data_IF_386114123657
#
_entry.id   IF_386114123657
#
_cell.length_a   1.000
_cell.length_b   1.000
_cell.length_c   1.000
_cell.angle_alpha   90.00
_cell.angle_beta   90.00
_cell.angle_gamma   90.00
#
_symmetry.space_group_name_H-M   'P 1'
#
loop_
_entity.id
_entity.type
_entity.pdbx_description
1 polymer ?
#
# COMPACT_ATOMS: atom_id res chain seq x y z
N UNK A 1 24.33 41.89 -16.95
CA UNK A 1 23.55 41.74 -17.27
C UNK A 1 22.95 40.19 -18.13
N UNK A 2 23.74 39.78 -18.92
CA UNK A 2 23.28 38.25 -19.34
C UNK A 2 23.58 37.07 -18.19
N UNK A 3 24.64 37.05 -17.25
CA UNK A 3 24.48 36.78 -16.10
C UNK A 3 23.79 36.01 -15.37
N UNK A 4 22.90 37.31 -14.94
CA UNK A 4 21.42 38.34 -13.79
C UNK A 4 20.65 37.75 -14.31
N UNK A 5 20.17 37.36 -15.89
CA UNK A 5 18.95 37.19 -16.90
C UNK A 5 19.27 35.35 -16.64
N UNK A 6 20.98 34.88 -17.24
CA UNK A 6 20.80 33.63 -16.64
C UNK A 6 20.81 33.05 -15.68
N UNK A 7 20.70 33.41 -14.13
CA UNK A 7 20.48 33.40 -13.09
C UNK A 7 19.25 33.29 -12.69
N UNK A 8 18.44 33.99 -13.05
CA UNK A 8 17.27 34.86 -12.48
C UNK A 8 16.36 33.34 -13.51
N UNK A 9 16.80 33.16 -14.55
CA UNK A 9 16.07 32.28 -15.47
C UNK A 9 16.13 30.79 -15.00
N UNK A 10 17.48 30.58 -14.42
CA UNK A 10 17.81 28.86 -13.43
C UNK A 10 16.96 28.81 -12.62
N UNK A 11 16.79 29.92 -11.78
CA UNK A 11 16.23 30.36 -10.12
C UNK A 11 14.84 29.65 -10.66
N UNK A 12 14.23 30.80 -11.61
CA UNK A 12 12.64 30.38 -12.29
C UNK A 12 12.54 28.90 -12.68
N UNK A 13 13.39 28.41 -13.57
CA UNK A 13 13.51 27.27 -13.90
C UNK A 13 13.40 26.06 -12.27
N UNK A 14 14.57 26.25 -11.33
CA UNK A 14 14.28 25.59 -10.41
C UNK A 14 13.01 25.34 -9.40
N UNK A 15 12.49 27.18 -9.83
CA UNK A 15 11.66 26.90 -9.15
C UNK A 15 10.15 26.36 -9.61
N UNK A 16 10.20 26.85 -10.66
CA UNK A 16 9.14 25.50 -11.86
C UNK A 16 9.48 24.38 -11.41
N UNK A 17 10.55 23.76 -11.24
CA UNK A 17 10.63 22.62 -10.91
C UNK A 17 10.57 21.62 -9.88
N UNK A 18 10.13 23.19 -8.89
CA UNK A 18 9.69 22.62 -7.54
C UNK A 18 7.67 22.76 -7.24
N UNK A 19 7.59 23.43 -8.23
CA UNK A 19 6.28 23.31 -8.46
C UNK A 19 5.44 22.61 -9.00
N UNK A 20 6.50 21.25 -10.25
CA UNK A 20 5.74 20.42 -10.80
C UNK A 20 5.92 19.08 -10.24
N UNK A 21 5.57 18.54 -9.42
CA UNK A 21 5.35 17.31 -9.31
C UNK A 21 4.86 16.81 -7.71
N UNK A 22 3.57 17.42 -7.60
CA UNK A 22 2.64 16.55 -6.26
C UNK A 22 1.66 15.21 -7.30
N UNK A 23 1.68 14.15 -7.30
CA UNK A 23 0.36 13.24 -7.38
C UNK A 23 -0.31 12.89 -6.38
N UNK A 24 -1.28 13.26 -6.71
CA UNK A 24 -2.89 12.34 -6.25
C UNK A 24 -2.09 10.57 -5.98
N UNK A 25 -3.18 10.13 -4.94
CA UNK A 25 -2.65 8.10 -4.69
C UNK A 25 -3.52 7.66 -5.78
N UNK A 26 -2.87 6.42 -6.47
CA UNK A 26 -3.51 6.19 -7.84
C UNK A 26 -3.84 4.85 -7.26
N UNK A 27 -5.41 4.27 -7.36
CA UNK A 27 -5.72 2.99 -7.37
C UNK A 27 -5.50 2.05 -8.95
N UNK A 28 -4.59 1.14 -8.28
CA UNK A 28 -4.90 0.09 -9.51
C UNK A 28 -5.71 -1.33 -9.63
N UNK A 29 -6.59 -1.60 -9.92
CA UNK A 29 -7.10 -2.46 -10.21
C UNK A 29 -7.30 -3.42 -11.34
N UNK A 30 -7.97 -4.82 -11.43
CA UNK A 30 -8.73 -5.76 -11.90
C UNK A 30 -9.00 -5.08 -13.47
N UNK A 31 -9.59 -4.00 -13.30
CA UNK A 31 -10.25 -3.31 -14.88
C UNK A 31 -9.36 -3.25 -15.97
N UNK A 32 -7.87 -2.45 -15.53
CA UNK A 32 -7.15 -2.25 -16.36
C UNK A 32 -5.59 -2.85 -16.15
N UNK A 33 -5.06 -2.81 -14.92
CA UNK A 33 -3.74 -2.84 -14.92
C UNK A 33 -3.34 -4.21 -13.99
N UNK A 34 -4.12 -5.05 -13.37
CA UNK A 34 -3.59 -5.93 -12.01
C UNK A 34 -4.36 -7.26 -12.50
N UNK A 35 -3.60 -8.63 -12.85
CA UNK A 35 -4.02 -9.68 -12.80
C UNK A 35 -5.29 -10.27 -11.94
N UNK A 36 -4.98 -9.70 -10.65
CA UNK A 36 -5.83 -9.91 -9.54
C UNK A 36 -6.11 -9.30 -8.75
N UNK A 37 -6.94 -8.94 -8.00
CA UNK A 37 -7.30 -7.75 -6.71
C UNK A 37 -6.63 -8.50 -5.15
N UNK A 38 -6.29 -9.68 -5.02
CA UNK A 38 -5.78 -10.72 -3.85
C UNK A 38 -4.11 -10.52 -3.98
N UNK A 39 -3.91 -9.76 -3.39
CA UNK A 39 -2.29 -9.54 -3.52
C UNK A 39 -1.59 -10.27 -2.61
N UNK A 40 -0.72 -11.19 -2.71
CA UNK A 40 0.15 -11.44 -1.58
C UNK A 40 1.40 -11.19 -1.58
N UNK A 41 1.92 -10.19 -2.18
CA UNK A 41 3.12 -9.38 -1.63
C UNK A 41 3.28 -8.29 -2.65
N UNK A 42 3.84 -7.28 -2.07
CA UNK A 42 4.05 -6.03 -2.89
C UNK A 42 6.28 -5.97 -2.51
N UNK A 43 7.13 -6.12 -4.08
CA UNK A 43 8.55 -6.48 -3.75
C UNK A 43 8.78 -5.22 -4.78
N UNK A 44 10.03 -4.53 -4.19
CA UNK A 44 10.95 -3.75 -5.55
C UNK A 44 11.70 -4.26 -5.69
N UNK A 45 12.51 -4.60 -6.70
CA UNK A 45 13.60 -4.75 -7.04
C UNK A 45 15.03 -3.93 -7.14
N UNK A 46 16.24 -3.94 -7.63
CA UNK A 46 17.54 -3.91 -7.96
C UNK A 46 17.07 -2.52 -8.57
N UNK A 47 16.38 -2.57 -9.88
CA UNK A 47 16.00 -2.03 -11.09
C UNK A 47 15.24 -0.81 -11.16
N UNK A 48 14.29 -1.18 -10.09
CA UNK A 48 13.27 -0.44 -9.43
C UNK A 48 11.69 -0.73 -9.81
N UNK A 49 11.62 -1.91 -10.38
CA UNK A 49 10.85 -2.58 -10.85
C UNK A 49 9.71 -2.84 -9.93
N UNK A 50 8.53 -2.46 -9.56
CA UNK A 50 7.41 -3.03 -8.81
C UNK A 50 6.84 -4.04 -8.96
N UNK A 51 6.98 -5.07 -8.10
CA UNK A 51 5.97 -6.82 -9.11
C UNK A 51 5.46 -7.02 -7.97
N UNK A 52 4.36 -7.50 -8.35
CA UNK A 52 2.82 -7.32 -7.35
C UNK A 52 2.76 -9.20 -7.50
N UNK A 53 2.64 -10.31 -6.76
CA UNK A 53 2.61 -11.16 -6.51
C UNK A 53 1.15 -11.36 -5.86
N UNK A 54 0.06 -12.21 -7.23
CA UNK A 54 -1.25 -12.20 -6.81
C UNK A 54 -1.74 -13.44 -6.47
N UNK A 55 -3.10 -13.65 -6.48
CA UNK A 55 -3.58 -15.04 -6.63
C UNK A 55 -3.74 -16.14 -8.20
N UNK A 56 -3.56 -14.86 -9.20
CA UNK A 56 -3.90 -14.83 -10.60
C UNK A 56 -2.71 -14.32 -11.01
N UNK A 57 -1.62 -14.21 -10.92
CA UNK A 57 -0.32 -14.43 -11.78
C UNK A 57 0.23 -13.18 -11.18
N UNK A 58 1.28 -12.61 -11.57
CA UNK A 58 2.49 -12.14 -11.58
C UNK A 58 2.36 -10.42 -12.35
N UNK A 59 2.66 -9.87 -11.68
CA UNK A 59 2.99 -8.37 -12.06
C UNK A 59 4.02 -7.03 -11.99
N UNK A 60 4.39 -7.34 -13.31
CA UNK A 60 5.67 -6.18 -12.41
C UNK A 60 5.31 -4.60 -13.90
N UNK A 61 5.28 -3.78 -12.82
CA UNK A 61 5.15 -2.40 -12.99
C UNK A 61 6.68 -1.45 -13.10
N UNK A 62 6.89 -0.75 -14.77
CA UNK A 62 7.34 0.04 -14.83
C UNK A 62 8.17 1.46 -14.73
N UNK A 63 6.82 2.05 -13.95
CA UNK A 63 6.65 3.63 -13.49
C UNK A 63 5.56 4.16 -14.53
N UNK A 64 5.06 3.44 -15.89
CA UNK A 64 3.95 3.87 -16.91
C UNK A 64 3.35 2.51 -16.78
N UNK A 65 3.50 1.23 -17.26
CA UNK A 65 2.37 0.27 -17.27
C UNK A 65 3.15 -1.21 -16.90
N UNK A 66 1.56 -2.04 -16.50
CA UNK A 66 1.93 -3.39 -16.44
C UNK A 66 2.29 -4.06 -17.36
N UNK A 67 3.29 -5.43 -17.10
CA UNK A 67 3.44 -6.05 -17.65
C UNK A 67 2.87 -8.04 -16.59
N UNK A 68 1.81 -8.95 -17.18
CA UNK A 68 1.40 -9.24 -16.70
C UNK A 68 1.69 -10.82 -17.00
N UNK A 69 2.24 -12.01 -15.88
CA UNK A 69 3.07 -13.16 -16.41
C UNK A 69 1.44 -13.79 -16.04
N UNK A 70 1.75 -15.12 -16.47
CA UNK A 70 0.71 -16.18 -16.23
C UNK A 70 0.89 -17.15 -16.86
N UNK A 71 0.71 -18.01 -16.19
CA UNK A 71 1.06 -19.64 -16.24
C UNK A 71 0.30 -20.13 -17.66
N UNK A 72 1.12 -20.39 -19.07
CA UNK A 72 1.44 -21.03 -20.04
C UNK A 72 1.07 -22.69 -20.41
N UNK A 73 0.07 -23.21 -20.43
CA UNK A 73 -0.19 -25.00 -20.47
C UNK A 73 1.19 -25.20 -22.08
N UNK A 74 2.19 -26.19 -21.23
CA UNK A 74 3.00 -27.07 -22.11
C UNK A 74 4.49 -25.82 -22.56
N UNK A 75 4.48 -24.10 -21.55
CA UNK A 75 5.69 -23.59 -21.81
C UNK A 75 6.02 -23.68 -20.40
N UNK A 76 7.54 -24.38 -20.46
CA UNK A 76 8.30 -24.69 -18.96
C UNK A 76 8.91 -23.19 -18.89
N UNK A 77 8.92 -22.78 -19.80
CA UNK A 77 9.48 -21.05 -19.32
C UNK A 77 8.93 -19.48 -19.40
N UNK A 78 7.23 -19.96 -18.89
CA UNK A 78 6.37 -19.51 -18.42
C UNK A 78 5.90 -19.27 -16.83
N UNK A 79 5.17 -19.10 -16.09
CA UNK A 79 4.94 -18.65 -15.00
C UNK A 79 4.38 -20.39 -14.62
N UNK A 80 4.98 -21.02 -13.51
CA UNK A 80 5.03 -22.39 -13.37
C UNK A 80 2.82 -22.66 -12.85
N UNK A 81 2.99 -21.39 -11.97
CA UNK A 81 1.31 -21.45 -11.14
C UNK A 81 0.92 -20.28 -11.69
N UNK A 82 -0.06 -19.86 -11.77
CA UNK A 82 -1.16 -18.44 -11.21
C UNK A 82 -0.94 -17.85 -9.75
N UNK A 83 -0.84 -19.03 -8.83
CA UNK A 83 -0.92 -18.33 -7.66
C UNK A 83 0.43 -18.08 -7.36
N UNK A 84 0.96 -16.81 -7.34
CA UNK A 84 2.14 -16.24 -6.83
C UNK A 84 2.27 -15.70 -5.19
N UNK A 85 2.92 -16.59 -4.64
CA UNK A 85 2.71 -16.06 -2.75
C UNK A 85 4.14 -15.11 -2.69
N UNK A 86 5.09 -15.09 -3.24
CA UNK A 86 6.33 -14.17 -3.02
C UNK A 86 7.56 -14.18 -3.97
N UNK A 87 7.45 -12.51 -3.80
CA UNK A 87 9.21 -12.64 -5.18
C UNK A 87 9.84 -11.90 -3.62
N UNK A 88 11.51 -12.39 -4.27
CA UNK A 88 12.45 -12.33 -3.79
C UNK A 88 13.69 -11.89 -4.57
N UNK A 89 14.25 -10.63 -4.23
CA UNK A 89 15.65 -11.01 -4.84
C UNK A 89 16.81 -10.66 -4.07
N UNK A 90 18.00 -11.72 -4.50
CA UNK A 90 19.24 -11.80 -3.59
C UNK A 90 20.49 -10.85 -4.18
N UNK A 91 21.21 -11.08 -3.16
CA UNK A 91 22.45 -9.59 -3.23
C UNK A 91 22.61 -9.65 -4.84
N UNK A 92 22.61 -11.25 -5.00
CA UNK A 92 23.80 -11.46 -6.19
C UNK A 92 22.54 -10.58 -7.60
N UNK A 93 21.21 -10.29 -7.71
CA UNK A 93 20.30 -10.22 -8.43
C UNK A 93 19.67 -11.14 -9.13
N UNK A 94 19.74 -12.66 -8.78
CA UNK A 94 18.71 -13.15 -8.63
C UNK A 94 17.35 -13.11 -8.54
N UNK A 95 16.35 -12.73 -9.27
CA UNK A 95 14.68 -12.35 -8.54
C UNK A 95 14.18 -13.80 -8.86
N UNK A 96 14.03 -14.18 -7.68
CA UNK A 96 13.06 -16.14 -6.86
C UNK A 96 11.39 -15.67 -6.91
N UNK A 97 10.46 -16.14 -7.54
CA UNK A 97 9.86 -15.89 -7.70
C UNK A 97 8.82 -18.12 -6.92
N UNK A 98 8.42 -17.22 -5.82
CA UNK A 98 7.70 -18.53 -4.91
C UNK A 98 5.91 -18.21 -5.25
N UNK A 99 5.90 -20.00 -6.05
CA UNK A 99 4.52 -19.87 -6.27
C UNK A 99 3.68 -21.19 -5.44
N UNK A 100 2.26 -21.45 -5.52
CA UNK A 100 1.86 -22.45 -4.72
C UNK A 100 2.62 -24.09 -5.22
N UNK A 101 3.41 -23.95 -5.98
CA UNK A 101 4.00 -25.85 -7.10
C UNK A 101 4.93 -25.70 -6.85
N UNK A 102 5.92 -24.33 -6.50
CA UNK A 102 7.41 -24.34 -6.36
C UNK A 102 8.16 -22.87 -6.72
N UNK A 103 9.72 -23.30 -7.15
CA UNK A 103 10.28 -21.84 -7.12
C UNK A 103 10.69 -21.95 -8.99
N UNK A 104 10.70 -20.87 -9.11
CA UNK A 104 11.28 -20.25 -10.32
C UNK A 104 12.65 -19.20 -10.24
N UNK A 105 13.13 -18.69 -11.43
CA UNK A 105 13.61 -17.47 -11.58
C UNK A 105 13.29 -17.05 -12.77
N UNK A 106 13.37 -15.46 -12.50
CA UNK A 106 12.95 -14.49 -13.51
C UNK A 106 14.21 -14.17 -14.47
N UNK A 107 14.53 -14.31 -16.00
CA UNK A 107 15.40 -14.03 -16.51
C UNK A 107 14.89 -12.95 -17.11
N UNK A 108 15.83 -11.58 -17.10
CA UNK A 108 15.38 -10.56 -17.68
C UNK A 108 15.52 -10.53 -19.17
N UNK A 109 16.72 -11.26 -19.72
CA UNK A 109 16.99 -11.41 -20.95
C UNK A 109 16.57 -11.60 -21.78
N UNK A 110 15.56 -12.97 -21.58
CA UNK A 110 14.36 -13.25 -22.31
C UNK A 110 12.98 -13.24 -22.01
N UNK A 111 13.18 -12.34 -20.78
CA UNK A 111 12.01 -11.81 -20.25
C UNK A 111 10.97 -13.01 -19.80
N UNK A 112 11.37 -14.38 -19.48
CA UNK A 112 10.78 -15.35 -19.15
C UNK A 112 11.33 -15.97 -17.57
N UNK A 113 10.60 -17.20 -17.19
CA UNK A 113 11.28 -17.67 -16.00
C UNK A 113 11.86 -19.03 -16.29
N UNK A 114 12.63 -19.26 -15.33
CA UNK A 114 13.02 -20.41 -15.99
C UNK A 114 12.56 -22.08 -15.09
N UNK A 115 12.79 -23.32 -15.53
CA UNK A 115 12.03 -24.86 -14.91
C UNK A 115 12.41 -24.13 -13.38
N UNK A 116 11.36 -24.84 -12.59
CA UNK A 116 11.05 -25.03 -11.45
C UNK A 116 12.20 -25.75 -10.69
N UNK A 117 12.58 -25.48 -9.65
CA UNK A 117 13.81 -26.04 -8.77
C UNK A 117 13.48 -27.32 -8.98
N UNK A 118 14.77 -28.23 -8.53
CA UNK A 118 15.04 -29.59 -8.45
C UNK A 118 14.94 -29.99 -7.23
N UNK A 119 14.90 -31.51 -6.47
CA UNK A 119 15.33 -31.78 -5.30
C UNK A 119 17.52 -32.10 -5.77
N UNK A 120 18.24 -31.86 -5.14
CA UNK A 120 19.33 -32.33 -4.72
C UNK A 120 19.75 -33.27 -4.87
N UNK A 121 19.05 -34.69 -4.22
CA UNK A 121 19.05 -35.48 -3.61
C UNK A 121 18.56 -36.65 -4.60
N UNK A 122 17.54 -36.43 -5.64
CA UNK A 122 16.61 -37.10 -6.43
C UNK A 122 16.63 -36.83 -7.75
N UNK A 123 17.00 -35.29 -7.63
CA UNK A 123 16.86 -34.69 -9.21
C UNK A 123 15.14 -34.42 -9.70
N UNK A 124 14.47 -34.89 -8.93
CA UNK A 124 12.57 -34.79 -8.98
C UNK A 124 12.21 -33.10 -8.77
N UNK A 125 11.29 -32.47 -9.19
CA UNK A 125 10.72 -31.17 -9.18
C UNK A 125 10.23 -31.30 -7.64
N UNK A 126 10.65 -30.00 -7.05
CA UNK A 126 10.30 -29.36 -5.51
C UNK A 126 8.68 -28.75 -5.88
N UNK A 127 7.87 -29.93 -5.26
CA UNK A 127 6.66 -29.29 -5.53
C UNK A 127 6.27 -29.35 -3.95
N UNK A 128 6.36 -27.74 -4.32
CA UNK A 128 6.06 -27.07 -2.62
C UNK A 128 5.45 -25.95 -2.40
N UNK A 129 4.28 -25.65 -1.84
CA UNK A 129 3.32 -23.87 -1.89
C UNK A 129 4.79 -22.99 -1.31
N UNK A 130 5.15 -22.20 -1.74
CA UNK A 130 6.48 -21.50 -1.68
C UNK A 130 5.92 -20.21 -0.24
N UNK A 131 6.24 -19.84 0.52
CA UNK A 131 5.79 -19.20 1.25
C UNK A 131 6.33 -17.86 1.70
N UNK A 132 8.11 -18.07 1.52
CA UNK A 132 8.76 -16.80 1.95
C UNK A 132 10.63 -17.29 1.67
N UNK A 133 11.09 -16.69 1.49
CA UNK A 133 13.12 -16.49 0.95
C UNK A 133 13.58 -15.46 2.07
N UNK A 134 14.84 -15.78 2.77
CA UNK A 134 15.42 -15.20 2.79
C UNK A 134 17.30 -15.26 2.24
N UNK A 135 18.04 -14.36 2.35
CA UNK A 135 19.39 -14.64 2.24
C UNK A 135 20.10 -14.52 3.18
N UNK A 136 20.74 -15.21 4.06
CA UNK A 136 21.31 -15.40 4.97
C UNK A 136 22.64 -14.48 5.07
N UNK A 137 23.08 -14.02 5.71
CA UNK A 137 24.43 -13.20 6.38
C UNK A 137 25.45 -13.86 5.96
N UNK A 138 25.43 -15.22 5.62
CA UNK A 138 26.68 -16.24 5.06
C UNK A 138 26.42 -16.30 3.67
N UNK A 139 25.70 -15.80 3.14
CA UNK A 139 24.74 -15.61 1.41
C UNK A 139 24.25 -17.23 1.27
N UNK A 140 24.16 -17.93 2.12
CA UNK A 140 22.69 -19.29 1.83
C UNK A 140 21.13 -18.50 1.29
N UNK A 141 20.50 -19.01 0.79
CA UNK A 141 19.34 -18.52 0.56
C UNK A 141 18.13 -19.81 0.90
N UNK A 142 17.55 -19.23 1.87
CA UNK A 142 16.53 -20.43 2.38
C UNK A 142 15.18 -19.71 2.20
N UNK A 143 14.32 -21.16 2.30
CA UNK A 143 13.38 -21.06 1.83
C UNK A 143 12.57 -21.86 2.41
N UNK A 144 11.25 -20.98 2.78
CA UNK A 144 10.20 -21.74 3.54
C UNK A 144 9.05 -22.08 2.39
N UNK A 145 8.34 -23.38 2.62
CA UNK A 145 7.15 -23.85 1.76
C UNK A 145 6.83 -25.08 3.03
N UNK A 146 6.55 -26.24 2.08
CA UNK A 146 5.81 -27.38 2.81
C UNK A 146 7.07 -27.54 4.07
N UNK A 147 8.34 -27.21 3.71
CA UNK A 147 9.52 -27.88 4.51
C UNK A 147 10.31 -26.55 4.19
N UNK A 148 11.19 -26.63 5.18
CA UNK A 148 12.65 -25.48 5.06
C UNK A 148 13.75 -25.95 4.16
N UNK A 149 13.76 -25.26 3.01
CA UNK A 149 15.02 -25.44 2.10
C UNK A 149 16.06 -24.95 2.00
N UNK A 150 17.36 -24.96 1.76
CA UNK A 150 18.59 -24.22 1.10
C UNK A 150 18.35 -24.79 -0.67
N UNK A 151 18.56 -22.94 -0.84
CA UNK A 151 18.38 -22.75 -2.57
C UNK A 151 19.68 -22.86 -3.05
N UNK A 152 20.37 -23.65 -3.61
CA UNK A 152 21.46 -22.88 -4.47
C UNK A 152 20.99 -22.73 -6.11
N UNK A 153 21.57 -21.48 -6.56
CA UNK A 153 21.75 -21.10 -8.38
C UNK A 153 22.91 -21.71 -8.59
N UNK A 154 23.05 -22.50 -9.67
CA UNK A 154 24.17 -22.88 -10.79
C UNK A 154 23.72 -22.43 -12.06
N UNK A 155 24.10 -21.61 -12.97
CA UNK A 155 24.26 -21.52 -14.33
C UNK A 155 22.74 -21.99 -15.25
N UNK A 156 21.67 -20.42 -14.17
CA UNK A 156 20.00 -20.38 -14.69
C UNK A 156 19.42 -22.18 -13.47
N UNK A 157 20.03 -22.99 -13.00
CA UNK A 157 20.06 -23.91 -12.60
C UNK A 157 19.66 -23.59 -11.28
N UNK A 158 18.30 -24.29 -10.45
CA UNK A 158 18.09 -24.08 -9.65
C UNK A 158 17.50 -25.18 -8.89
N UNK A 159 18.44 -25.61 -7.51
CA UNK A 159 18.47 -26.81 -7.20
C UNK A 159 18.19 -26.82 -5.62
N UNK A 160 17.42 -27.31 -5.13
CA UNK A 160 17.30 -26.83 -3.02
C UNK A 160 17.64 -28.52 -2.70
N UNK A 161 17.87 -28.23 -1.47
CA UNK A 161 18.10 -29.35 -0.07
C UNK A 161 17.54 -28.74 0.84
N UNK A 162 16.99 -30.09 1.14
CA UNK A 162 16.28 -30.01 2.68
C UNK A 162 17.18 -29.40 4.00
N UNK A 163 16.42 -28.61 4.99
CA UNK A 163 16.82 -28.29 6.22
C UNK A 163 16.41 -29.77 7.33
N UNK A 164 17.27 -30.35 7.64
CA UNK A 164 16.64 -31.30 8.47
C UNK A 164 16.57 -30.74 10.12
N UNK A 165 14.94 -30.09 10.42
CA UNK A 165 14.66 -29.22 11.40
C UNK A 165 12.92 -29.66 11.37
N UNK A 166 12.73 -29.83 12.98
CA UNK A 166 11.46 -30.42 13.71
C UNK A 166 10.45 -29.17 13.11
N UNK A 167 10.28 -28.51 12.34
CA UNK A 167 9.42 -27.25 12.09
C UNK A 167 9.15 -28.06 10.62
N UNK A 168 7.64 -28.04 10.28
CA UNK A 168 7.06 -28.72 9.19
C UNK A 168 6.54 -26.92 8.73
N UNK A 169 6.37 -26.96 6.74
CA UNK A 169 5.33 -25.54 7.10
C UNK A 169 5.53 -23.97 7.54
N UNK A 170 7.03 -24.14 7.49
CA UNK A 170 7.56 -22.30 8.69
C UNK A 170 6.57 -21.31 7.02
N UNK A 171 6.05 -20.18 7.78
CA UNK A 171 5.66 -19.54 7.08
C UNK A 171 6.71 -18.16 6.57
N UNK A 172 6.38 -16.95 7.59
CA UNK A 172 7.56 -16.27 6.94
C UNK A 172 9.00 -16.23 7.59
N UNK A 173 9.58 -16.19 7.19
CA UNK A 173 11.15 -16.53 7.69
C UNK A 173 11.73 -15.11 8.06
N UNK A 174 12.75 -14.38 8.78
CA UNK A 174 13.68 -13.59 9.17
C UNK A 174 15.19 -14.29 10.08
N UNK A 175 16.12 -13.44 9.83
CA UNK A 175 17.47 -13.90 9.78
C UNK A 175 17.63 -12.43 10.73
N UNK A 176 17.66 -12.60 12.35
CA UNK A 176 18.30 -11.24 13.22
C UNK A 176 19.95 -10.77 12.64
N UNK A 177 20.35 -9.77 13.64
CA UNK A 177 21.35 -9.48 13.26
C UNK A 177 22.38 -10.10 13.99
N UNK A 178 21.73 -11.32 14.76
CA UNK A 178 22.71 -12.17 15.64
C UNK A 178 22.95 -13.98 14.81
N UNK A 179 22.47 -13.66 13.58
CA UNK A 179 22.12 -14.71 12.45
C UNK A 179 20.91 -15.95 13.00
N UNK A 180 20.43 -15.55 14.16
CA UNK A 180 18.90 -16.29 14.39
C UNK A 180 18.16 -16.72 13.31
N UNK A 181 17.57 -17.70 12.70
CA UNK A 181 16.08 -17.68 11.79
C UNK A 181 15.18 -17.88 12.67
N UNK A 182 14.53 -16.48 12.69
CA UNK A 182 13.08 -16.47 13.13
C UNK A 182 12.14 -17.28 12.30
N UNK A 183 11.40 -18.05 12.24
CA UNK A 183 9.91 -18.89 11.79
C UNK A 183 8.37 -18.88 12.56
N UNK A 184 8.03 -17.81 11.54
CA UNK A 184 6.36 -17.65 12.22
C UNK A 184 5.74 -18.67 11.30
N UNK A 185 4.77 -19.68 12.23
CA UNK A 185 3.91 -20.60 11.84
C UNK A 185 2.84 -20.39 12.18
N UNK A 186 1.58 -19.68 11.74
CA UNK A 186 0.41 -19.54 12.06
C UNK A 186 0.09 -19.80 13.33
N UNK A 187 -1.00 -20.81 13.33
CA UNK A 187 -1.24 -21.05 15.03
C UNK A 187 -0.34 -21.49 15.92
N UNK A 188 0.69 -22.04 15.40
CA UNK A 188 1.86 -23.29 16.09
C UNK A 188 2.69 -22.14 16.91
N UNK A 189 2.79 -20.60 16.15
CA UNK A 189 3.59 -19.37 16.81
C UNK A 189 4.90 -19.31 15.84
N UNK A 190 5.83 -18.96 16.98
CA UNK A 190 7.10 -18.41 16.50
C UNK A 190 8.37 -19.25 16.89
N UNK A 191 9.08 -19.69 15.89
CA UNK A 191 10.35 -20.74 16.31
C UNK A 191 11.65 -19.94 16.10
N UNK A 192 12.84 -20.07 17.02
CA UNK A 192 13.92 -19.81 16.64
C UNK A 192 14.82 -20.49 16.28
N UNK A 193 15.69 -20.77 15.02
CA UNK A 193 16.88 -21.27 15.17
C UNK A 193 17.96 -21.05 15.42
N UNK A 194 18.65 -20.68 16.43
CA UNK A 194 20.22 -21.03 16.42
C UNK A 194 21.19 -20.85 15.50
N UNK A 195 22.66 -20.35 15.75
CA UNK A 195 23.40 -20.55 14.23
C UNK A 195 24.24 -21.92 14.63
N UNK A 196 23.99 -22.46 15.77
CA UNK A 196 24.14 -23.45 16.48
C UNK A 196 22.91 -24.42 16.41
N UNK A 197 22.43 -24.26 15.67
CA UNK A 197 21.26 -25.62 15.12
C UNK A 197 20.45 -25.69 16.48
N UNK A 198 20.00 -25.09 17.46
CA UNK A 198 18.91 -24.72 18.55
C UNK A 198 17.77 -24.29 18.20
N UNK A 199 17.29 -25.34 18.01
CA UNK A 199 15.35 -24.88 17.79
C UNK A 199 14.46 -24.49 19.19
N UNK A 200 14.22 -23.45 19.46
CA UNK A 200 12.83 -23.27 20.41
C UNK A 200 11.88 -22.62 20.25
N UNK A 201 11.12 -22.41 20.87
CA UNK A 201 9.81 -22.71 20.17
C UNK A 201 9.40 -21.19 21.68
N UNK A 202 9.50 -19.73 21.11
CA UNK A 202 9.23 -18.78 21.62
C UNK A 202 7.93 -18.15 22.23
N UNK A 203 6.75 -18.14 21.28
CA UNK A 203 5.43 -18.03 20.61
C UNK A 203 4.79 -18.93 20.82
N UNK A 204 3.59 -19.23 21.76
CA UNK A 204 2.68 -20.64 21.38
C UNK A 204 1.82 -20.37 20.97
N UNK A 205 1.18 -21.57 20.57
CA UNK A 205 -0.42 -21.58 19.85
C UNK A 205 -1.85 -19.88 21.09
N UNK A 206 -1.25 -20.09 21.96
CA UNK A 206 -2.29 -19.26 22.23
C UNK A 206 -2.50 -18.03 22.23
N UNK A 207 -1.35 -17.28 21.29
CA UNK A 207 -1.27 -16.19 20.94
C UNK A 207 -1.77 -15.79 19.53
N UNK A 208 -2.37 -16.75 18.99
CA UNK A 208 -3.56 -16.72 17.90
C UNK A 208 -2.53 -16.60 16.50
N UNK A 209 -3.09 -16.60 15.42
CA UNK A 209 -2.38 -16.41 14.34
C UNK A 209 -1.41 -15.71 13.84
N UNK A 210 -0.06 -16.06 13.93
CA UNK A 210 0.89 -15.31 13.58
C UNK A 210 1.15 -15.40 12.10
N UNK A 211 1.29 -14.15 11.45
CA UNK A 211 1.35 -13.88 10.05
C UNK A 211 2.46 -12.98 9.69
N UNK A 212 3.32 -12.03 10.63
CA UNK A 212 4.25 -11.57 10.19
C UNK A 212 5.25 -11.26 11.32
N UNK A 213 6.72 -10.86 11.05
CA UNK A 213 8.06 -10.94 11.92
C UNK A 213 8.17 -9.94 11.14
N UNK A 214 8.89 -9.28 11.68
CA UNK A 214 10.31 -8.30 11.39
C UNK A 214 11.20 -7.69 12.56
N UNK A 215 12.08 -7.25 12.48
CA UNK A 215 13.29 -6.48 13.07
C UNK A 215 13.13 -5.08 12.54
N UNK A 216 13.48 -4.01 13.79
CA UNK A 216 13.60 -2.74 13.20
C UNK A 216 15.20 -2.52 13.65
N UNK A 217 15.48 -1.13 13.30
CA UNK A 217 16.41 -0.68 13.30
C UNK A 217 17.69 -0.85 14.73
N UNK A 218 16.88 -1.21 15.47
CA UNK A 218 17.45 -1.18 16.18
C UNK A 218 18.12 -2.55 16.87
N UNK A 219 17.03 -3.38 16.47
CA UNK A 219 17.30 -4.90 16.75
C UNK A 219 16.21 -5.27 17.54
N UNK A 220 15.00 -4.70 17.85
CA UNK A 220 13.56 -5.51 18.08
C UNK A 220 13.29 -6.06 17.43
N UNK A 221 12.67 -7.39 18.02
CA UNK A 221 11.93 -7.97 17.02
C UNK A 221 10.07 -8.10 17.28
N UNK A 222 9.68 -7.59 16.51
CA UNK A 222 8.24 -7.64 16.13
C UNK A 222 7.07 -9.08 15.88
N UNK A 223 6.24 -9.59 16.50
CA UNK A 223 5.55 -10.42 15.52
C UNK A 223 4.07 -9.94 15.57
N UNK A 224 3.14 -9.65 14.28
CA UNK A 224 1.74 -9.58 14.24
C UNK A 224 1.11 -10.98 14.36
N UNK A 225 -0.11 -10.78 14.85
CA UNK A 225 -1.00 -12.05 15.09
C UNK A 225 -2.20 -11.27 15.12
N UNK A 226 -2.67 -11.56 13.83
CA UNK A 226 -4.38 -11.57 13.36
C UNK A 226 -5.43 -11.60 14.81
N UNK A 227 -5.44 -12.56 15.73
CA UNK A 227 -5.79 -12.30 16.98
C UNK A 227 -5.87 -11.78 18.02
N UNK A 228 -4.44 -11.34 18.14
CA UNK A 228 -3.70 -10.97 19.59
C UNK A 228 -3.20 -9.54 19.44
N UNK A 229 -2.70 -8.95 18.57
CA UNK A 229 -2.27 -7.83 17.99
C UNK A 229 -0.62 -8.06 17.66
N UNK A 230 -0.36 -6.95 18.22
CA UNK A 230 1.55 -6.87 18.18
C UNK A 230 2.39 -7.38 19.54
N UNK A 231 3.77 -8.07 19.63
CA UNK A 231 4.41 -8.66 20.56
C UNK A 231 5.69 -7.43 20.23
N UNK A 232 6.57 -7.67 20.71
CA UNK A 232 8.07 -7.82 20.65
C UNK A 232 8.48 -8.77 21.83
N UNK A 233 9.66 -8.81 21.09
CA UNK A 233 10.95 -10.03 22.08
C UNK A 233 11.51 -9.32 23.06
N UNK A 234 10.94 -9.54 24.11
CA UNK A 234 11.48 -9.47 25.58
C UNK A 234 12.88 -10.37 25.76
N UNK A 235 14.06 -9.61 25.30
CA UNK A 235 15.27 -10.43 25.29
C UNK A 235 15.30 -10.85 26.54
N UNK A 236 15.29 -10.18 27.99
CA UNK A 236 15.42 -10.99 29.42
C UNK A 236 14.99 -12.20 29.84
N UNK A 237 13.33 -12.09 29.30
CA UNK A 237 12.65 -13.05 29.49
C UNK A 237 12.69 -14.54 28.55
N UNK A 238 13.16 -14.08 27.25
CA UNK A 238 13.71 -15.06 26.23
C UNK A 238 12.40 -15.49 25.74
N UNK A 239 11.19 -14.42 25.70
CA UNK A 239 9.82 -14.67 25.23
C UNK A 239 9.24 -13.37 24.23
N UNK A 240 8.43 -13.07 23.68
CA UNK A 240 7.51 -12.52 23.12
C UNK A 240 6.38 -11.93 24.74
N UNK A 241 6.55 -10.53 24.39
CA UNK A 241 5.49 -10.13 25.40
C UNK A 241 4.21 -8.89 24.75
N UNK A 242 3.39 -8.71 24.94
CA UNK A 242 2.30 -7.58 23.89
C UNK A 242 2.74 -6.48 24.12
N UNK A 243 2.66 -5.72 23.19
CA UNK A 243 2.42 -4.44 23.44
C UNK A 243 0.96 -3.76 23.82
N UNK A 244 0.76 -3.02 24.82
CA UNK A 244 -0.28 -2.29 25.00
C UNK A 244 -0.86 -1.31 23.95
N UNK A 245 -1.45 -1.38 22.96
CA UNK A 245 -2.09 -0.65 22.00
C UNK A 245 -3.30 0.06 22.96
N UNK A 246 -3.55 1.08 24.13
CA UNK A 246 -4.67 1.83 24.86
C UNK A 246 -5.53 1.40 24.55
N UNK A 247 -5.59 1.97 22.87
CA UNK A 247 -6.45 3.36 22.55
C UNK A 247 -7.72 2.44 21.42
N UNK A 248 -7.04 1.04 21.19
CA UNK A 248 -7.34 0.36 19.42
C UNK A 248 -8.16 -0.48 20.23
N UNK A 249 -8.15 -1.61 21.31
CA UNK A 249 -8.74 -2.50 21.65
C UNK A 249 -7.70 -3.87 20.80
N UNK A 250 -8.00 -4.93 20.48
CA UNK A 250 -7.73 -5.89 19.78
C UNK A 250 -7.42 -5.69 18.49
N UNK A 251 -6.35 -5.51 17.77
CA UNK A 251 -5.74 -4.94 16.59
C UNK A 251 -5.21 -6.09 15.84
N UNK A 252 -5.76 -6.99 14.91
CA UNK A 252 -6.18 -7.58 13.69
C UNK A 252 -4.96 -7.39 13.08
N UNK A 253 -3.30 -7.99 13.34
CA UNK A 253 -2.12 -7.32 12.72
C UNK A 253 -2.14 -8.82 11.59
N UNK A 254 -2.10 -8.32 10.26
CA UNK A 254 -1.75 -9.02 8.88
C UNK A 254 -0.42 -8.48 8.14
N UNK A 255 0.18 -7.63 8.49
CA UNK A 255 1.52 -7.24 8.15
C UNK A 255 2.56 -6.34 8.73
N UNK A 256 3.43 -6.49 8.68
CA UNK A 256 4.46 -5.28 9.08
C UNK A 256 5.31 -5.10 8.78
N UNK A 257 5.68 -3.95 8.65
CA UNK A 257 6.70 -2.79 7.57
C UNK A 257 7.36 -1.82 8.94
N UNK A 258 8.95 -2.02 8.69
CA UNK A 258 9.95 -1.67 9.77
C UNK A 258 11.02 -0.61 8.70
N UNK A 259 11.08 -0.76 7.03
CA UNK A 259 11.36 -0.22 6.62
C UNK A 259 11.84 1.26 6.71
N UNK A 260 10.54 2.22 7.81
CA UNK A 260 10.80 3.58 8.39
C UNK A 260 11.50 4.00 9.39
N UNK A 261 12.45 4.53 9.33
CA UNK A 261 13.32 4.98 10.99
C UNK A 261 11.83 5.25 11.93
N UNK A 262 12.28 4.75 13.29
CA UNK A 262 11.60 4.77 14.47
C UNK A 262 9.93 4.55 13.90
N UNK A 263 10.17 4.01 12.94
CA UNK A 263 8.30 3.94 13.14
C UNK A 263 8.49 2.14 12.36
N UNK A 264 6.92 1.54 13.02
CA UNK A 264 6.55 0.04 12.57
C UNK A 264 5.27 0.70 11.88
N UNK A 265 5.03 0.35 10.32
CA UNK A 265 3.78 0.41 9.84
C UNK A 265 3.32 -1.06 9.68
N UNK A 266 1.98 -1.00 10.26
CA UNK A 266 0.78 -2.42 10.92
C UNK A 266 -0.28 -2.17 9.54
N UNK A 267 -0.27 -2.99 9.05
CA UNK A 267 -1.37 -3.49 8.03
C UNK A 267 -2.35 -4.52 8.86
N UNK A 268 -3.47 -4.05 8.76
CA UNK A 268 -4.61 -5.10 9.83
C UNK A 268 -5.80 -5.33 8.50
N UNK A 269 -6.17 -6.30 9.62
CA UNK A 269 -7.61 -6.78 8.68
C UNK A 269 -8.68 -5.83 9.66
N UNK A 270 -8.79 -5.05 8.47
CA UNK A 270 -10.32 -4.31 8.53
C UNK A 270 -9.82 -2.78 9.58
N UNK A 271 -8.81 -2.42 10.33
CA UNK A 271 -8.19 -0.96 10.53
C UNK A 271 -7.10 0.02 9.66
N UNK A 272 -7.33 -0.38 8.64
CA UNK A 272 -6.38 0.27 7.52
C UNK A 272 -4.54 0.10 8.10
N UNK A 273 -3.94 1.12 7.82
CA UNK A 273 -2.58 1.51 8.50
C UNK A 273 -2.45 2.52 9.69
N UNK A 274 -1.69 1.29 10.20
CA UNK A 274 -1.48 1.84 11.71
C UNK A 274 0.08 2.29 11.73
N UNK A 275 0.48 3.14 12.65
CA UNK A 275 1.57 3.38 12.51
C UNK A 275 2.03 3.18 14.08
N UNK A 276 3.17 2.30 14.91
CA UNK A 276 3.48 2.39 16.53
C UNK A 276 4.87 3.21 16.08
N UNK A 277 5.01 4.12 16.86
CA UNK A 277 6.07 4.83 17.04
C UNK A 277 7.03 4.17 18.22
N UNK A 278 8.26 3.71 17.68
CA UNK A 278 9.31 2.75 18.42
C UNK A 278 9.36 3.51 19.47
N UNK A 279 9.62 5.19 19.45
CA UNK A 279 10.33 5.52 20.63
C UNK A 279 9.60 6.14 21.83
N UNK A 280 8.08 6.96 21.32
CA UNK A 280 7.40 7.28 22.02
C UNK A 280 6.47 6.55 22.60
N UNK A 281 6.21 5.15 21.77
CA UNK A 281 5.36 4.13 22.19
C UNK A 281 3.83 4.36 22.29
N UNK A 282 3.93 5.62 20.95
CA UNK A 282 2.16 5.97 20.35
C UNK A 282 2.00 5.78 19.22
N UNK A 283 0.39 5.06 18.95
CA UNK A 283 -0.19 4.76 18.09
C UNK A 283 -0.63 5.55 17.38
N UNK A 284 -0.96 5.69 15.87
CA UNK A 284 -1.54 6.79 14.98
C UNK A 284 -2.23 6.14 13.83
N UNK A 285 -2.99 6.53 13.51
CA UNK A 285 -3.72 6.23 11.95
C UNK A 285 -3.10 6.58 10.94
N UNK A 286 -2.46 5.92 9.64
CA UNK A 286 -2.03 6.16 8.48
C UNK A 286 -2.80 6.60 8.02
N UNK A 287 -3.49 8.14 7.93
CA UNK A 287 -4.30 8.37 6.78
C UNK A 287 -4.01 9.33 5.52
N UNK A 288 -4.19 9.01 4.90
CA UNK A 288 -4.31 9.42 3.47
C UNK A 288 -5.39 10.04 2.32
N UNK A 289 -5.45 11.07 1.76
CA UNK A 289 -6.60 11.20 1.20
C UNK A 289 -6.92 10.77 -0.52
N UNK A 290 -8.21 9.67 -0.40
CA UNK A 290 -8.03 9.18 -1.29
C UNK A 290 -9.69 9.13 -1.87
N UNK A 291 -10.23 8.74 -3.06
CA UNK A 291 -11.13 8.86 -3.61
C UNK A 291 -11.60 7.67 -3.96
N UNK A 292 -11.50 6.42 -3.24
CA UNK A 292 -11.68 4.70 -3.74
C UNK A 292 -12.26 3.85 -2.94
N UNK A 293 -11.76 4.24 -1.68
CA UNK A 293 -12.09 3.56 -0.61
C UNK A 293 -11.97 4.46 0.85
N UNK A 294 -12.73 3.87 1.71
CA UNK A 294 -12.54 4.14 3.62
C UNK A 294 -11.26 3.33 3.67
N UNK A 295 -10.21 4.14 3.75
CA UNK A 295 -8.76 3.99 4.20
C UNK A 295 -8.83 3.24 5.61
N UNK A 296 -9.72 3.96 6.43
CA UNK A 296 -9.51 3.89 8.08
C UNK A 296 -10.47 2.00 8.39
N UNK A 297 -10.89 1.04 7.39
CA UNK A 297 -11.94 -0.16 7.53
C UNK A 297 -11.36 -0.62 6.54
N UNK A 298 -9.98 -0.43 5.90
CA UNK A 298 -9.81 -1.16 4.90
C UNK A 298 -8.69 -2.56 5.41
N UNK A 299 -8.27 -3.58 4.97
CA UNK A 299 -7.73 -4.64 5.08
C UNK A 299 -6.49 -4.69 4.37
N UNK A 300 -5.20 -4.60 5.04
CA UNK A 300 -3.97 -4.41 4.30
C UNK A 300 -2.52 -5.69 4.61
N UNK A 301 -2.89 -6.24 3.28
CA UNK A 301 -1.65 -7.46 3.54
C UNK A 301 -0.51 -6.99 2.81
N UNK A 302 0.02 -6.23 2.17
CA UNK A 302 1.10 -5.93 2.14
C UNK A 302 1.64 -4.14 2.11
N UNK A 303 2.47 -3.93 2.24
CA UNK A 303 3.34 -2.65 2.20
C UNK A 303 4.64 -2.86 1.99
N UNK A 304 4.88 -1.46 0.83
CA UNK A 304 6.40 -1.16 0.41
C UNK A 304 6.63 0.14 0.28
N UNK A 305 7.41 0.69 1.16
CA UNK A 305 7.96 1.80 0.20
C UNK A 305 9.41 1.77 -0.53
N UNK A 306 9.03 2.18 -1.56
CA UNK A 306 10.14 2.26 -2.95
C UNK A 306 10.93 3.20 -2.45
N UNK A 307 12.31 3.20 -3.38
CA UNK A 307 13.41 3.73 -3.43
C UNK A 307 13.33 5.53 -3.61
N UNK A 308 11.77 5.21 -4.52
CA UNK A 308 11.38 6.67 -4.42
C UNK A 308 10.63 7.50 -3.42
N UNK A 309 10.37 6.89 -2.51
CA UNK A 309 9.94 6.96 -0.93
C UNK A 309 8.06 6.82 -1.21
N UNK A 310 7.77 6.62 -2.23
CA UNK A 310 6.48 6.51 -2.28
C UNK A 310 5.82 5.06 -1.89
N UNK A 311 4.63 5.13 -1.15
CA UNK A 311 4.15 3.72 -0.32
C UNK A 311 3.48 3.36 -0.93
N UNK A 312 2.89 2.18 -1.24
CA UNK A 312 2.66 0.71 -2.10
C UNK A 312 2.09 0.25 -0.74
N UNK A 313 0.18 -0.19 -1.03
CA UNK A 313 -0.12 -0.67 -0.34
C UNK A 313 -0.85 -1.65 -0.98
N UNK A 314 -1.23 -3.32 -0.50
CA UNK A 314 -1.93 -3.89 -1.27
C UNK A 314 -3.10 -3.72 -0.11
N UNK A 315 -4.56 -3.48 -0.96
CA UNK A 315 -5.79 -3.91 -0.10
C UNK A 315 -6.90 -4.60 -0.15
N UNK A 316 -6.82 -5.73 0.14
CA UNK A 316 -7.33 -6.98 0.19
C UNK A 316 -9.04 -6.29 -0.58
N UNK A 317 -8.87 -7.16 -1.43
CA UNK A 317 -10.23 -7.12 -2.86
C UNK A 317 -10.30 -5.84 -3.34
N UNK A 318 -8.94 -4.87 -3.36
CA UNK A 318 -9.17 -3.31 -4.11
C UNK A 318 -8.30 -3.46 -4.94
N UNK A 319 -7.52 -3.96 -4.64
CA UNK A 319 -5.90 -3.60 -5.64
C UNK A 319 -5.04 -3.55 -4.60
N UNK A 320 -3.77 -2.04 -5.98
CA UNK A 320 -2.79 -1.93 -4.96
C UNK A 320 -2.98 -0.48 -5.29
N UNK A 321 -2.46 0.62 -4.08
CA UNK A 321 -2.59 1.69 -3.97
C UNK A 321 -1.14 2.29 -3.98
N UNK A 322 -0.74 2.84 -4.82
CA UNK A 322 0.30 3.92 -4.94
C UNK A 322 -0.22 5.33 -4.06
N UNK A 323 0.55 5.24 -2.98
CA UNK A 323 0.80 7.31 -2.55
C UNK A 323 2.17 7.39 -2.15
N UNK A 324 1.97 8.64 -3.12
CA UNK A 324 3.23 9.30 -3.65
C UNK A 324 3.99 9.90 -2.50
N UNK A 325 5.41 10.02 -2.52
CA UNK A 325 6.12 10.62 -1.48
C UNK A 325 6.00 12.30 -0.79
N UNK A 326 5.80 12.66 -2.39
CA UNK A 326 5.41 14.05 -2.20
C UNK A 326 3.65 14.15 -2.70
N UNK A 327 2.71 14.66 -1.81
CA UNK A 327 2.22 14.76 -2.17
C UNK A 327 1.69 16.17 -2.81
N UNK A 328 0.44 16.45 -3.40
CA UNK A 328 0.07 17.01 -4.50
C UNK A 328 -0.27 18.19 -3.57
N UNK A 329 0.24 19.59 -3.88
CA UNK A 329 -0.10 21.16 -3.64
C UNK A 329 -2.12 21.39 -3.76
N UNK A 330 -2.50 20.42 -4.66
CA UNK A 330 -3.49 20.75 -5.18
C UNK A 330 -4.47 19.64 -4.37
N UNK A 331 -6.22 20.13 -3.10
CA UNK A 331 -6.73 19.41 -3.13
C UNK A 331 -7.92 19.38 -3.57
N UNK A 332 -8.07 17.90 -3.68
CA UNK A 332 -9.66 17.73 -4.45
C UNK A 332 -10.84 17.88 -3.62
N UNK A 333 -11.19 18.65 -4.53
CA UNK A 333 -13.09 18.92 -3.43
C UNK A 333 -13.99 18.34 -4.72
N UNK A 334 -14.74 17.26 -4.55
CA UNK A 334 -15.97 16.32 -5.40
C UNK A 334 -16.37 15.65 -4.53
N UNK A 335 -17.40 14.63 -5.28
CA UNK A 335 -18.03 13.83 -5.43
C UNK A 335 -16.93 12.32 -4.31
N UNK A 336 -16.99 12.00 -3.38
CA UNK A 336 -16.56 10.64 -2.31
C UNK A 336 -16.96 9.67 -1.84
N UNK A 337 -17.03 8.71 -2.33
CA UNK A 337 -18.28 7.51 -2.15
C UNK A 337 -18.45 7.80 -0.51
N UNK A 338 -17.27 7.98 0.56
CA UNK A 338 -16.98 7.87 1.92
C UNK A 338 -17.18 8.86 2.72
N UNK A 339 -17.15 10.21 1.86
CA UNK A 339 -17.32 11.64 2.15
C UNK A 339 -18.96 12.32 2.52
N UNK A 340 -19.35 12.48 3.90
CA UNK A 340 -20.18 13.24 3.81
C UNK A 340 -20.31 14.88 3.46
N UNK A 341 -19.33 15.52 3.52
CA UNK A 341 -18.95 16.64 3.44
C UNK A 341 -18.26 17.02 1.88
N UNK A 342 -19.05 16.64 0.67
CA UNK A 342 -18.05 16.54 -0.55
C UNK A 342 -19.07 17.27 -1.25
N UNK A 343 -18.40 18.02 -2.70
CA UNK A 343 -19.09 18.88 -3.13
C UNK A 343 -20.20 17.30 -4.44
N UNK A 344 -21.63 17.57 -4.64
CA UNK A 344 -22.34 16.12 -5.38
C UNK A 344 -21.46 15.95 -6.68
N UNK A 345 -21.99 15.10 -7.10
CA UNK A 345 -21.42 14.36 -8.01
C UNK A 345 -21.50 15.14 -9.57
N UNK A 346 -21.95 16.40 -9.80
CA UNK A 346 -22.17 17.47 -10.83
C UNK A 346 -20.95 17.81 -11.28
N UNK A 347 -20.92 18.69 -12.84
CA UNK A 347 -20.08 19.30 -13.38
C UNK A 347 -20.42 20.67 -12.14
N UNK A 348 -18.84 21.30 -12.17
CA UNK A 348 -18.74 22.55 -11.46
C UNK A 348 -18.91 23.84 -12.80
N UNK A 349 -19.78 24.54 -12.76
CA UNK A 349 -19.90 25.65 -13.49
C UNK A 349 -19.02 27.12 -13.62
N UNK A 350 -19.20 27.07 -11.86
CA UNK A 350 -18.98 28.75 -11.97
C UNK A 350 -18.12 28.86 -10.11
N UNK A 351 -17.42 29.62 -9.84
CA UNK A 351 -16.78 29.39 -8.77
C UNK A 351 -17.09 31.22 -8.40
N UNK A 352 -17.20 31.72 -7.31
CA UNK A 352 -16.93 33.16 -6.67
C UNK A 352 -16.74 33.37 -5.29
N UNK A 353 -15.68 33.82 -5.02
CA UNK A 353 -15.24 34.21 -3.37
C UNK A 353 -15.55 35.63 -3.11
N UNK A 354 -16.18 35.41 -2.30
CA UNK A 354 -17.49 36.83 -1.35
C UNK A 354 -16.13 37.70 -0.79
N UNK A 355 -17.00 38.69 -0.14
CA UNK A 355 -16.07 39.44 0.57
C UNK A 355 -15.51 38.79 2.21
N UNK A 356 -16.26 37.95 2.52
CA UNK A 356 -16.07 36.77 3.74
C UNK A 356 -15.08 35.84 3.76
N UNK A 357 -14.65 35.59 2.60
CA UNK A 357 -13.69 34.81 2.33
C UNK A 357 -14.72 33.52 1.99
N UNK A 358 -15.63 33.48 1.66
CA UNK A 358 -16.37 32.05 1.38
C UNK A 358 -16.70 31.85 0.31
N UNK A 359 -15.76 30.65 -0.63
CA UNK A 359 -15.97 30.03 -2.01
C UNK A 359 -17.22 29.39 -2.00
N UNK A 360 -18.15 30.28 -3.05
CA UNK A 360 -19.45 29.99 -3.86
C UNK A 360 -19.21 29.23 -4.78
N UNK A 361 -19.89 27.87 -4.89
CA UNK A 361 -19.72 27.16 -6.02
C UNK A 361 -20.47 26.65 -6.64
N UNK A 362 -20.97 27.21 -7.77
CA UNK A 362 -22.27 26.63 -9.01
C UNK A 362 -22.10 25.12 -9.50
N UNK A 363 -23.17 24.57 -9.81
CA UNK A 363 -23.19 23.48 -10.33
C UNK A 363 -24.21 23.05 -11.53
N UNK A 364 -24.01 22.07 -12.24
CA UNK A 364 -25.06 21.46 -13.01
C UNK A 364 -26.39 20.78 -12.48
N UNK A 365 -26.82 20.86 -12.21
CA UNK A 365 -28.11 20.22 -11.48
C UNK A 365 -27.78 20.27 -9.84
N UNK A 366 -27.25 20.49 -9.55
CA UNK A 366 -26.96 20.18 -8.13
C UNK A 366 -26.94 21.75 -7.23
N UNK A 367 -27.32 22.77 -7.95
CA UNK A 367 -27.48 23.87 -7.16
C UNK A 367 -26.17 24.84 -6.66
N UNK A 368 -26.02 25.06 -5.69
CA UNK A 368 -25.01 26.15 -5.23
C UNK A 368 -24.56 25.25 -3.82
N UNK A 369 -22.94 25.41 -3.46
CA UNK A 369 -22.30 25.27 -2.62
C UNK A 369 -21.47 25.84 -2.15
N UNK A 370 -21.65 26.74 -0.68
CA UNK A 370 -20.33 27.46 0.12
C UNK A 370 -20.09 26.52 0.86
N UNK A 371 -18.51 26.79 0.51
CA UNK A 371 -17.18 26.36 1.18
C UNK A 371 -16.74 27.32 2.41
N UNK A 372 -15.68 26.86 3.22
CA UNK A 372 -15.65 27.44 4.35
C UNK A 372 -13.67 27.42 3.78
N UNK A 373 -12.77 28.74 4.85
CA UNK A 373 -11.97 28.76 4.38
C UNK A 373 -10.18 27.43 4.13
N UNK A 374 -11.70 26.57 5.18
CA UNK A 374 -10.56 25.16 4.62
C UNK A 374 -10.68 24.28 3.82
N UNK A 375 -11.83 25.05 2.44
CA UNK A 375 -12.17 24.23 1.49
C UNK A 375 -13.30 23.17 2.09
N UNK A 376 -13.93 23.27 3.19
CA UNK A 376 -15.11 22.13 3.88
C UNK A 376 -16.69 22.76 2.76
N UNK A 377 -17.33 22.08 2.64
CA UNK A 377 -18.76 22.23 2.75
C UNK A 377 -19.30 23.11 3.78
N UNK A 378 -19.93 24.00 3.99
CA UNK A 378 -20.81 24.63 5.32
C UNK A 378 -22.18 24.48 5.01
N UNK A 379 -22.64 25.22 3.18
CA UNK A 379 -23.95 24.87 3.35
C UNK A 379 -24.44 24.83 1.74
N UNK A 380 -25.15 23.91 1.91
CA UNK A 380 -25.59 23.04 0.21
C UNK A 380 -27.04 24.02 -0.25
N UNK A 381 -27.56 24.28 -1.29
CA UNK A 381 -28.65 25.17 -1.49
C UNK A 381 -29.26 24.49 -2.88
N UNK A 382 -30.28 23.46 -2.59
CA UNK A 382 -30.07 22.80 -4.36
C UNK A 382 -31.62 23.29 -4.24
N UNK A 383 -32.02 22.63 -5.77
CA UNK A 383 -33.32 23.34 -6.47
C UNK A 383 -34.45 22.99 -5.68
N UNK A 384 -35.58 23.24 -5.38
CA UNK A 384 -36.65 22.81 -4.32
C UNK A 384 -38.01 23.09 -5.60
N UNK A 385 -39.14 22.63 -5.50
CA UNK A 385 -40.53 23.52 -5.57
C UNK A 385 -40.76 24.31 -5.19
N UNK A 386 -40.11 25.14 -3.97
CA UNK A 386 -40.36 26.53 -3.81
C UNK A 386 -39.87 27.47 -4.56
N UNK A 387 -41.22 28.35 -5.52
CA UNK A 387 -40.54 29.10 -6.54
C UNK A 387 -39.20 30.31 -6.27
N UNK A 388 -39.03 29.92 -5.10
CA UNK A 388 -37.94 31.33 -5.02
C UNK A 388 -37.11 30.31 -4.81
N UNK A 389 -36.70 29.00 -4.73
CA UNK A 389 -34.66 28.05 -4.41
C UNK A 389 -34.38 28.67 -5.88
N UNK A 390 -33.23 28.66 -5.32
CA UNK A 390 -32.05 28.02 -6.41
C UNK A 390 -32.24 27.76 -7.61
N UNK A 391 -31.78 28.10 -8.43
CA UNK A 391 -32.11 27.09 -9.82
C UNK A 391 -31.09 25.71 -9.91
N UNK A 392 -31.71 25.05 -10.52
CA UNK A 392 -30.81 23.29 -10.15
C UNK A 392 -29.36 23.78 -11.09
N UNK A 393 -29.46 24.03 -12.01
CA UNK A 393 -28.34 24.85 -13.16
C UNK A 393 -27.44 25.97 -12.88
N UNK A 394 -26.67 26.29 -12.30
CA UNK A 394 -25.83 27.71 -11.94
C UNK A 394 -25.07 27.80 -12.93
N UNK A 395 -25.37 28.55 -14.14
CA UNK A 395 -23.97 29.02 -14.65
C UNK A 395 -23.23 30.03 -14.27
N UNK A 396 -23.44 30.56 -13.63
CA UNK A 396 -22.90 32.30 -13.32
C UNK A 396 -22.78 32.37 -12.00
N UNK A 397 -22.18 32.74 -10.98
CA UNK A 397 -22.11 33.19 -9.40
C UNK A 397 -20.76 34.53 -9.97
N UNK A 398 -21.74 35.68 -9.17
CA UNK A 398 -21.06 37.10 -8.99
C UNK A 398 -21.21 37.83 -7.61
N UNK A 399 -20.68 38.46 -7.27
CA UNK A 399 -20.53 39.24 -5.99
C UNK A 399 -20.51 40.67 -6.83
N UNK A 400 -21.49 41.47 -6.35
CA UNK A 400 -21.27 43.20 -7.13
C UNK A 400 -20.61 44.26 -5.36
N UNK A 401 -20.65 45.02 -5.91
CA UNK A 401 -19.79 46.22 -5.09
C UNK A 401 -20.54 45.87 -3.81
N UNK A 402 -22.24 46.02 -3.75
CA UNK A 402 -22.67 46.08 -2.23
C UNK A 402 -22.60 44.55 -1.71
N UNK A 403 -22.11 43.30 -2.43
CA UNK A 403 -21.67 42.49 -1.78
C UNK A 403 -22.74 41.54 -1.66
N UNK A 404 -24.06 41.71 -2.63
CA UNK A 404 -24.70 41.13 -3.16
C UNK A 404 -24.60 40.08 -4.45
N UNK A 405 -24.66 38.27 -4.07
CA UNK A 405 -24.39 37.71 -4.72
C UNK A 405 -25.55 37.40 -5.73
N UNK A 406 -25.00 37.50 -6.90
CA UNK A 406 -25.95 36.71 -7.93
C UNK A 406 -25.95 35.83 -8.80
N UNK A 407 -26.63 34.99 -9.62
CA UNK A 407 -26.71 34.21 -10.27
C UNK A 407 -27.39 34.27 -11.12
N UNK A 408 -26.46 33.53 -12.42
CA UNK A 408 -27.30 33.47 -13.73
C UNK A 408 -27.21 31.75 -13.95
N UNK A 409 -28.57 31.60 -13.89
CA UNK A 409 -28.68 30.47 -14.50
C UNK A 409 -29.25 29.92 -15.92
N UNK A 410 -29.72 28.55 -16.18
CA UNK A 410 -29.61 28.47 -18.00
C UNK A 410 -31.02 28.42 -17.95
N UNK A 411 -32.28 28.29 -17.47
CA UNK A 411 -33.23 28.29 -17.74
C UNK A 411 -34.14 29.32 -17.28
N UNK A 412 -33.58 30.25 -15.76
CA UNK A 412 -34.26 30.96 -14.41
C UNK A 412 -33.80 32.01 -14.95
N UNK A 413 -33.46 32.44 -16.07
CA UNK A 413 -32.40 33.85 -15.80
C UNK A 413 -31.66 34.20 -14.72
N UNK A 414 -31.98 35.35 -14.45
CA UNK A 414 -31.27 36.20 -12.99
C UNK A 414 -31.50 36.56 -12.16
N UNK A 415 -31.17 35.95 -10.97
CA UNK A 415 -31.55 36.33 -9.14
C UNK A 415 -30.48 36.58 -8.46
N UNK A 416 -31.20 37.31 -7.46
CA UNK A 416 -30.06 37.83 -6.09
C UNK A 416 -30.33 36.93 -5.26
N UNK A 417 -29.48 36.15 -4.48
CA UNK A 417 -29.59 35.01 -3.90
C UNK A 417 -29.25 35.44 -2.59
N UNK A 418 -30.30 34.98 -1.26
CA UNK A 418 -30.07 35.14 0.32
C UNK A 418 -28.69 34.62 0.81
N UNK A 419 -27.25 34.23 1.10
CA UNK A 419 -26.72 33.87 1.69
C UNK A 419 -27.24 32.72 2.72
N UNK A 420 -27.94 33.29 3.37
CA UNK A 420 -28.31 32.86 4.76
C UNK A 420 -29.61 31.47 4.44
N UNK A 421 -30.46 32.20 3.67
CA UNK A 421 -32.06 31.17 3.56
C UNK A 421 -31.74 30.17 2.36
N UNK A 422 -30.92 30.67 1.07
CA UNK A 422 -30.41 30.48 0.02
C UNK A 422 -32.22 30.20 -1.13
N UNK A 423 -32.96 31.27 -0.81
CA UNK A 423 -33.58 31.91 -1.33
C UNK A 423 -33.24 33.00 -2.78
N UNK A 424 -33.88 32.92 -3.93
CA UNK A 424 -33.29 33.88 -4.79
C UNK A 424 -34.44 34.70 -5.42
N UNK A 425 -34.81 36.30 -5.38
CA UNK A 425 -35.29 37.19 -5.92
C UNK A 425 -35.02 37.72 -7.02
#
# INVERSE_FOLDING_TARGET
DLLTMRNVLTFLLLLFSLLCNGQSPKLFTTDKELSSSLINQIYQDRNGFIWIATEDGLNRYDGAKFTIYKHEPNNEHSLAHNFVRTVFEDSKGHLLIGTYIGIQMYDPATDNFTPLAKLEDTGETLESNINSFIERKNGEIWVSGNVLCKLDIKDHLLTVRKVDIAVTSPGSLFEDKKQNVWMAKGEEGVYQLTPDNQLTLHLSKDNGYVKSICEDQRGNIYVGSIRKGLFIYDKERKTFVPIDLKEKGELPVCFLYSGIPNELYIGTDGKGVVIYNIRTHEISEYKFDNNYFDSGNSKIHSILKDNSGNLWLAVYQKGVILIPARTNSFKYIGHKSTDKNCIGSCCITSFCKDNNGTLWVGTDNDGIYALTEKLEPAKHFSHTTHPHSVPSTVIKLYEDSEHNMWIGSFINGMGKLNKQTGLCD
#
